data_IF_094047023116
#
_entry.id   IF_094047023116
#
_cell.length_a   1.000
_cell.length_b   1.000
_cell.length_c   1.000
_cell.angle_alpha   90.00
_cell.angle_beta   90.00
_cell.angle_gamma   90.00
#
_symmetry.space_group_name_H-M   'P 1'
#
loop_
_entity.id
_entity.type
_entity.pdbx_description
1 polymer ?
#
# COMPACT_ATOMS: atom_id res chain seq x y z
N UNK A 1 -10.12 -9.45 3.31
CA UNK A 1 -10.65 -8.18 2.85
C UNK A 1 -9.74 -8.40 1.22
N UNK A 2 -10.67 -7.74 0.08
CA UNK A 2 -10.22 -7.58 -0.63
C UNK A 2 -10.83 -6.31 -1.44
N UNK A 3 -10.33 -5.10 -2.04
CA UNK A 3 -10.61 -4.14 -2.43
C UNK A 3 -10.09 -3.72 -4.12
N UNK A 4 -11.06 -3.84 -4.93
CA UNK A 4 -10.76 -2.99 -6.25
C UNK A 4 -10.67 -1.85 -6.10
N UNK A 5 -10.02 -1.10 -6.84
CA UNK A 5 -9.91 0.45 -7.11
C UNK A 5 -9.27 0.23 -9.01
N UNK A 6 -10.39 0.95 -9.10
CA UNK A 6 -10.04 1.56 -11.21
C UNK A 6 -9.54 3.00 -11.11
N UNK A 7 -8.40 3.34 -11.15
CA UNK A 7 -7.74 4.46 -11.29
C UNK A 7 -8.05 5.24 -12.52
N UNK A 8 -8.16 4.02 -13.70
CA UNK A 8 -8.52 5.15 -15.19
C UNK A 8 -9.19 5.77 -15.42
N UNK A 9 -10.35 5.24 -14.26
CA UNK A 9 -11.70 6.01 -14.68
C UNK A 9 -11.75 7.16 -13.98
N UNK A 10 -10.57 7.43 -12.84
CA UNK A 10 -10.27 9.17 -12.56
C UNK A 10 -10.66 9.99 -13.49
N UNK A 11 -11.20 10.98 -13.18
CA UNK A 11 -11.21 12.41 -13.85
C UNK A 11 -11.50 13.81 -13.53
N UNK A 12 -10.31 14.53 -13.92
CA UNK A 12 -10.43 15.79 -13.05
C UNK A 12 -11.47 17.10 -13.86
N UNK A 13 -12.05 17.51 -14.01
CA UNK A 13 -12.85 18.83 -14.05
C UNK A 13 -12.90 19.94 -13.20
N UNK A 14 -12.77 21.00 -13.79
CA UNK A 14 -13.26 22.48 -13.66
C UNK A 14 -11.75 22.88 -13.00
N UNK A 15 -10.66 22.70 -14.70
CA UNK A 15 -9.33 23.19 -13.51
C UNK A 15 -9.46 24.63 -13.87
N UNK A 16 -8.94 24.92 -12.74
CA UNK A 16 -8.85 26.80 -12.25
C UNK A 16 -8.02 27.34 -13.40
N UNK A 17 -8.04 28.13 -14.07
CA UNK A 17 -7.31 28.72 -15.22
C UNK A 17 -7.00 28.20 -16.60
N UNK A 18 -7.95 26.94 -16.83
CA UNK A 18 -8.05 26.28 -18.32
C UNK A 18 -9.16 26.49 -19.09
N UNK A 19 -8.99 27.95 -19.72
CA UNK A 19 -9.94 29.08 -20.71
C UNK A 19 -10.32 27.41 -21.45
N UNK A 20 -9.51 26.95 -21.75
CA UNK A 20 -10.12 26.32 -23.53
C UNK A 20 -10.13 24.64 -23.18
N UNK A 21 -10.48 24.25 -22.30
CA UNK A 21 -10.38 22.77 -21.52
C UNK A 21 -9.46 21.76 -22.12
N UNK A 22 -8.02 22.55 -22.24
CA UNK A 22 -7.06 21.37 -22.86
C UNK A 22 -5.85 20.99 -21.86
N UNK A 23 -6.22 21.68 -20.91
CA UNK A 23 -5.37 21.50 -19.58
C UNK A 23 -6.29 20.30 -18.71
N UNK A 24 -7.40 19.90 -18.93
CA UNK A 24 -8.29 19.13 -18.55
C UNK A 24 -8.60 17.70 -19.15
N UNK A 25 -8.60 18.03 -20.48
CA UNK A 25 -8.35 16.77 -21.54
C UNK A 25 -7.44 16.92 -21.32
N UNK A 26 -5.87 17.15 -21.98
CA UNK A 26 -4.61 16.34 -21.54
C UNK A 26 -3.99 15.74 -20.10
N UNK A 27 -5.10 16.09 -19.24
CA UNK A 27 -4.31 15.23 -17.82
C UNK A 27 -5.56 14.28 -17.65
N UNK A 28 -6.61 14.12 -17.78
CA UNK A 28 -7.26 13.12 -18.07
C UNK A 28 -6.71 11.96 -18.87
N UNK A 29 -6.46 12.16 -20.17
CA UNK A 29 -5.92 11.23 -20.88
C UNK A 29 -4.36 11.03 -20.16
N UNK A 30 -3.48 11.70 -19.95
CA UNK A 30 -2.65 10.84 -19.26
C UNK A 30 -3.29 9.94 -17.86
N UNK A 31 -3.98 10.33 -17.08
CA UNK A 31 -4.61 9.69 -16.26
C UNK A 31 -4.79 7.97 -17.20
N UNK A 32 -5.84 8.13 -18.29
CA UNK A 32 -6.25 7.07 -18.67
C UNK A 32 -4.78 6.32 -19.56
N UNK A 33 -4.03 7.00 -19.83
CA UNK A 33 -2.41 6.39 -20.29
C UNK A 33 -1.98 5.60 -19.25
N UNK A 34 -1.45 6.14 -18.20
CA UNK A 34 -0.78 6.10 -17.11
C UNK A 34 -1.30 4.91 -15.88
N UNK A 35 -2.39 5.48 -15.64
CA UNK A 35 -3.03 4.51 -14.39
C UNK A 35 -3.71 3.52 -15.00
N UNK A 36 -3.94 2.34 -13.72
CA UNK A 36 -4.92 1.28 -14.09
C UNK A 36 -5.59 0.60 -13.30
N UNK A 37 -6.41 -0.30 -13.14
CA UNK A 37 -6.88 -0.77 -12.00
C UNK A 37 -6.00 -1.20 -11.29
N UNK A 38 -6.08 -1.22 -9.77
CA UNK A 38 -5.37 -2.26 -8.58
C UNK A 38 -6.33 -3.06 -8.16
N UNK A 39 -5.49 -4.37 -7.57
CA UNK A 39 -6.32 -5.40 -6.76
C UNK A 39 -5.08 -5.25 -5.57
N UNK A 40 -5.61 -5.08 -4.15
CA UNK A 40 -5.21 -4.90 -2.74
C UNK A 40 -5.99 -6.11 -2.37
N UNK A 41 -5.10 -6.68 -1.54
CA UNK A 41 -5.80 -8.07 -0.50
C UNK A 41 -5.30 -8.21 0.70
N UNK A 42 -6.00 -8.65 2.01
CA UNK A 42 -5.41 -8.62 3.28
C UNK A 42 -5.64 -10.06 3.49
N UNK A 43 -5.27 -10.88 4.14
CA UNK A 43 -5.36 -12.03 4.52
C UNK A 43 -4.45 -12.38 5.74
N UNK A 44 -5.78 -12.84 7.10
CA UNK A 44 -5.09 -13.23 8.39
C UNK A 44 -5.93 -14.32 9.02
N UNK A 45 -4.70 -14.89 10.06
CA UNK A 45 -5.52 -15.85 10.54
C UNK A 45 -5.21 -15.99 12.22
N UNK A 46 -6.28 -16.24 13.16
CA UNK A 46 -6.03 -15.85 13.95
C UNK A 46 -5.90 -17.76 14.70
N UNK A 47 -5.34 -18.45 15.49
CA UNK A 47 -5.64 -19.83 16.03
C UNK A 47 -5.33 -19.50 17.56
N UNK A 48 -6.10 -19.34 18.31
CA UNK A 48 -6.14 -20.48 19.57
C UNK A 48 -5.88 -21.56 20.05
N UNK A 49 -4.77 -21.71 20.85
CA UNK A 49 -4.85 -22.47 21.68
C UNK A 49 -5.20 -23.25 22.85
N UNK A 50 -5.72 -22.11 23.11
CA UNK A 50 -6.73 -21.94 24.82
C UNK A 50 -7.32 -20.51 24.98
N UNK A 51 -8.17 -20.54 26.02
CA UNK A 51 -8.62 -19.12 26.82
C UNK A 51 -7.97 -18.37 26.88
N UNK A 52 -6.26 -18.48 27.39
CA UNK A 52 -5.31 -18.34 27.75
C UNK A 52 -4.59 -17.23 26.74
N UNK A 53 -4.01 -18.11 25.78
CA UNK A 53 -3.59 -17.64 24.47
C UNK A 53 -3.55 -18.24 22.84
N UNK A 54 -3.39 -16.87 21.82
CA UNK A 54 -3.23 -16.90 21.14
C UNK A 54 -2.91 -16.44 19.63
N UNK A 55 -2.23 -17.29 19.10
CA UNK A 55 -1.23 -16.82 17.94
C UNK A 55 -2.02 -15.93 16.75
N UNK A 56 -1.31 -14.90 15.80
CA UNK A 56 -2.41 -14.30 14.60
C UNK A 56 -0.85 -14.14 13.75
N UNK A 57 -1.64 -14.46 12.37
CA UNK A 57 -0.21 -14.62 11.41
C UNK A 57 -1.27 -13.77 10.31
N UNK A 58 -0.91 -12.52 9.35
CA UNK A 58 -1.40 -12.52 8.20
C UNK A 58 -0.64 -11.49 7.38
N UNK A 59 -1.06 -11.09 6.03
CA UNK A 59 -0.41 -11.04 5.10
C UNK A 59 -1.16 -9.64 4.30
N UNK A 60 -0.90 -8.70 3.50
CA UNK A 60 -1.07 -7.75 3.17
C UNK A 60 -0.33 -7.33 1.55
N UNK A 61 -1.00 -7.27 1.01
CA UNK A 61 -0.46 -6.66 -0.58
C UNK A 61 -0.92 -5.65 -1.24
N UNK A 62 -0.59 -4.47 -1.76
CA UNK A 62 -1.17 -3.45 -2.50
C UNK A 62 -0.51 -3.24 -3.52
N UNK A 63 -1.16 -3.26 -4.84
CA UNK A 63 -0.99 -3.11 -5.80
C UNK A 63 -0.25 -1.96 -6.47
N UNK A 64 0.52 -1.89 -7.72
CA UNK A 64 0.76 -0.13 -8.46
C UNK A 64 -0.38 0.28 -9.27
N UNK A 65 -0.55 1.71 -9.13
CA UNK A 65 -1.65 1.65 -10.02
C UNK A 65 -0.91 2.58 -11.28
N UNK A 66 0.40 2.09 -11.72
CA UNK A 66 1.25 2.43 -13.02
C UNK A 66 0.34 1.64 -13.63
N UNK A 67 0.37 1.89 -14.76
CA UNK A 67 0.65 0.91 -16.40
C UNK A 67 1.89 0.79 -16.72
N UNK A 68 2.20 1.54 -16.88
CA UNK A 68 4.21 1.27 -17.80
C UNK A 68 4.69 -0.03 -17.14
N UNK A 69 4.92 -0.70 -18.14
CA UNK A 69 6.11 -2.06 -18.02
C UNK A 69 7.42 -2.08 -17.39
N UNK A 70 7.48 -0.32 -17.43
CA UNK A 70 8.82 -0.23 -16.36
C UNK A 70 8.87 -0.36 -15.14
N UNK A 71 7.83 0.09 -14.72
CA UNK A 71 7.05 0.96 -13.52
C UNK A 71 6.33 -0.15 -12.91
N UNK A 72 5.83 -0.98 -13.33
CA UNK A 72 4.97 -1.80 -13.18
C UNK A 72 4.52 -2.75 -11.54
N UNK A 73 6.26 -2.46 -11.27
CA UNK A 73 6.82 -3.50 -10.10
C UNK A 73 6.88 -2.42 -9.15
N UNK A 74 7.16 -1.37 -9.08
CA UNK A 74 7.53 -0.41 -8.42
C UNK A 74 6.21 0.09 -7.66
N UNK A 75 6.55 0.74 -6.31
CA UNK A 75 5.19 1.20 -5.39
C UNK A 75 4.04 0.07 -5.43
N UNK A 76 4.44 -1.02 -5.24
CA UNK A 76 3.57 -2.27 -4.91
C UNK A 76 4.27 -2.17 -3.04
N UNK A 77 3.42 -2.45 -2.08
CA UNK A 77 3.30 -2.88 -0.97
C UNK A 77 3.08 -4.18 -0.95
N UNK A 78 4.25 -4.71 0.29
CA UNK A 78 3.48 -6.23 0.95
C UNK A 78 4.12 -6.30 2.53
N UNK A 79 3.11 -6.54 3.03
CA UNK A 79 3.32 -6.48 4.53
C UNK A 79 3.03 -7.90 5.16
N UNK A 80 3.84 -8.48 5.61
CA UNK A 80 3.69 -9.61 7.06
C UNK A 80 3.66 -9.02 8.13
N UNK A 81 2.45 -9.85 9.02
CA UNK A 81 2.04 -9.57 9.97
C UNK A 81 2.39 -10.73 11.00
N UNK A 82 2.74 -11.17 12.19
CA UNK A 82 3.08 -11.64 13.11
C UNK A 82 2.38 -11.27 14.46
N UNK A 83 1.54 -11.82 15.26
CA UNK A 83 1.30 -11.63 17.03
C UNK A 83 1.29 -12.57 17.99
N UNK A 84 0.67 -12.44 19.12
CA UNK A 84 0.69 -12.91 19.87
C UNK A 84 -0.45 -12.43 20.94
N UNK A 85 -0.82 -13.48 21.62
CA UNK A 85 -1.66 -12.89 22.45
C UNK A 85 -2.02 -13.65 23.92
N UNK A 86 -2.01 -12.54 25.09
CA UNK A 86 -2.17 -13.52 26.27
C UNK A 86 -3.96 -12.92 26.94
N UNK A 87 -4.77 -13.86 27.60
CA UNK A 87 -5.78 -13.46 27.98
C UNK A 87 -5.71 -13.90 29.14
N UNK A 88 -5.70 -12.68 30.18
CA UNK A 88 -5.44 -13.77 32.00
C UNK A 88 -6.90 -12.85 32.47
N UNK A 89 -8.30 -13.05 31.81
CA UNK A 89 -9.41 -12.66 32.12
C UNK A 89 -9.59 -11.06 32.29
N UNK A 90 -9.27 -10.61 33.26
CA UNK A 90 -9.41 -9.04 33.42
C UNK A 90 -8.13 -8.83 32.76
N UNK A 91 -7.38 -8.98 32.65
CA UNK A 91 -5.89 -8.25 31.64
C UNK A 91 -5.54 -9.17 30.70
N UNK A 92 -5.31 -8.48 29.56
CA UNK A 92 -4.90 -8.75 28.20
C UNK A 92 -3.42 -8.29 28.16
N UNK A 93 -2.58 -8.74 27.50
CA UNK A 93 -1.61 -8.40 26.81
C UNK A 93 -1.38 -8.97 25.55
N UNK A 94 -1.18 -8.07 23.93
CA UNK A 94 -1.21 -8.37 22.59
C UNK A 94 0.50 -8.08 22.49
N UNK A 95 1.00 -8.84 21.93
CA UNK A 95 2.28 -8.51 20.88
C UNK A 95 1.81 -8.57 19.10
N UNK A 96 2.50 -7.37 18.61
CA UNK A 96 2.69 -7.80 17.38
C UNK A 96 3.52 -6.96 16.99
N UNK A 97 4.09 -7.89 15.26
CA UNK A 97 5.23 -7.35 14.64
C UNK A 97 4.54 -7.23 13.14
N UNK A 98 4.91 -6.36 12.15
CA UNK A 98 5.10 -5.74 11.21
C UNK A 98 6.07 -5.39 10.56
N UNK A 99 6.20 -6.50 9.22
CA UNK A 99 7.67 -6.20 8.22
C UNK A 99 6.77 -5.90 7.47
N UNK A 100 7.31 -4.41 7.17
CA UNK A 100 6.77 -4.17 5.19
C UNK A 100 8.11 -3.85 4.49
N UNK A 101 7.66 -4.02 3.23
CA UNK A 101 8.46 -3.53 2.04
C UNK A 101 8.11 -3.28 0.96
N UNK A 102 8.67 -2.00 0.41
CA UNK A 102 8.32 -1.48 -1.12
C UNK A 102 9.30 -1.29 -1.69
N UNK A 103 9.01 -1.08 -3.09
CA UNK A 103 10.07 -0.75 -4.23
C UNK A 103 9.53 0.69 -5.05
N UNK A 104 9.95 1.70 -4.49
CA UNK A 104 10.10 2.91 -5.77
C UNK A 104 10.82 2.95 -6.38
N UNK A 105 10.55 3.46 -7.45
CA UNK A 105 11.44 4.20 -8.75
C UNK A 105 11.17 5.77 -8.73
N UNK A 106 12.17 6.69 -8.95
CA UNK A 106 12.05 7.99 -8.72
C UNK A 106 13.10 8.36 -9.84
N UNK A 107 13.11 9.50 -10.93
CA UNK A 107 13.29 9.63 -11.84
C UNK A 107 13.93 11.47 -11.37
N UNK A 108 14.83 11.61 -11.19
CA UNK A 108 15.14 13.39 -10.64
C UNK A 108 14.60 13.82 -11.63
N UNK A 109 15.38 13.90 -13.19
CA UNK A 109 15.34 14.64 -14.20
C UNK A 109 15.10 13.86 -15.67
N UNK A 110 13.87 14.35 -16.40
CA UNK A 110 14.58 14.16 -17.92
C UNK A 110 14.15 15.43 -18.58
N UNK A 111 16.05 15.69 -19.18
CA UNK A 111 16.17 17.14 -19.96
C UNK A 111 16.17 16.43 -21.71
N UNK A 112 15.58 16.88 -22.55
CA UNK A 112 15.69 16.83 -23.89
C UNK A 112 16.79 15.39 -23.98
N UNK A 113 16.49 14.59 -24.71
CA UNK A 113 17.36 12.84 -24.73
C UNK A 113 18.35 12.52 -23.87
N UNK A 114 18.06 13.13 -22.51
CA UNK A 114 19.09 12.68 -21.75
C UNK A 114 18.27 12.28 -20.27
N UNK A 115 17.67 10.69 -20.70
CA UNK A 115 17.35 10.08 -19.56
C UNK A 115 18.07 9.48 -19.00
N UNK A 116 17.93 9.88 -17.50
CA UNK A 116 18.39 9.65 -16.27
C UNK A 116 18.03 8.23 -15.70
N UNK A 117 19.31 7.62 -15.87
CA UNK A 117 18.86 5.78 -14.84
C UNK A 117 17.76 6.84 -13.80
N UNK A 118 16.80 5.17 -13.91
CA UNK A 118 16.01 5.89 -12.85
C UNK A 118 16.16 5.03 -11.53
N UNK A 119 16.55 5.99 -10.10
CA UNK A 119 16.90 5.39 -9.17
C UNK A 119 15.84 4.28 -8.24
N UNK A 120 16.00 3.40 -8.50
CA UNK A 120 15.40 2.37 -7.24
C UNK A 120 15.66 2.16 -5.90
N UNK A 121 14.57 2.96 -5.51
CA UNK A 121 14.36 2.93 -3.92
C UNK A 121 13.84 1.89 -2.90
N UNK A 122 14.56 1.00 -2.07
CA UNK A 122 13.86 0.03 -1.58
C UNK A 122 13.51 0.23 0.06
N UNK A 123 12.74 0.45 0.67
CA UNK A 123 12.22 0.90 1.54
C UNK A 123 11.34 -0.20 2.32
N UNK A 124 12.28 -0.58 3.62
CA UNK A 124 11.98 -1.83 4.41
C UNK A 124 11.35 -0.94 5.77
N UNK A 125 10.79 -1.19 6.72
CA UNK A 125 10.17 -0.80 7.70
C UNK A 125 9.60 -2.33 8.84
N UNK A 126 10.47 -2.20 9.75
CA UNK A 126 9.84 -2.84 11.23
C UNK A 126 9.36 -2.65 12.26
N UNK A 127 8.01 -2.55 12.70
CA UNK A 127 7.44 -2.17 13.66
C UNK A 127 7.09 -3.45 14.74
N UNK A 128 7.12 -2.61 15.57
CA UNK A 128 6.79 -3.67 17.08
C UNK A 128 5.71 -2.83 17.65
N UNK A 129 4.83 -3.56 18.24
CA UNK A 129 3.46 -3.60 19.00
C UNK A 129 2.98 -3.89 20.12
N UNK A 130 2.89 -3.39 21.09
CA UNK A 130 2.65 -3.93 22.28
C UNK A 130 1.79 -3.43 23.22
N UNK A 131 0.32 -4.02 23.46
CA UNK A 131 -0.87 -3.70 23.98
C UNK A 131 -1.10 -4.17 25.08
N UNK A 132 -1.26 -3.31 26.48
CA UNK A 132 -1.80 -4.03 27.57
C UNK A 132 -3.50 -3.43 27.89
N UNK A 133 -3.97 -4.01 28.36
CA UNK A 133 -5.33 -3.64 28.59
C UNK A 133 -6.18 -3.92 29.94
N UNK A 134 -7.37 -3.78 30.36
CA UNK A 134 -8.11 -4.43 31.15
C UNK A 134 -9.38 -4.22 30.90
N UNK A 135 -10.08 -5.46 31.32
CA UNK A 135 -11.53 -5.42 30.89
C UNK A 135 -12.03 -5.82 32.19
N UNK A 136 -13.25 -4.96 32.51
CA UNK A 136 -14.25 -5.02 33.24
C UNK A 136 -15.33 -4.54 32.94
#
# INVERSE_FOLDING_TARGET
DYEYVNYQNANISEIEDDYDGSMEQTTNQDIEDYLRATHNFRVGAEYRFNSLFSLRAGYAFWDSPYHNETHKNYNRIQAFTAGAGLNFGMFYCDAAFIHKFSENETVFYSYYDIQSEPLKNKYLSNEARITLGIRF
#
